data_IF_871638070626
#
_entry.id   IF_871638070626
#
_cell.length_a   1.000
_cell.length_b   1.000
_cell.length_c   1.000
_cell.angle_alpha   90.00
_cell.angle_beta   90.00
_cell.angle_gamma   90.00
#
_symmetry.space_group_name_H-M   'P 1'
#
loop_
_entity.id
_entity.type
_entity.pdbx_description
1 polymer ?
#
# COMPACT_ATOMS: atom_id res chain seq x y z
N UNK A 1 6.16 4.73 14.00
CA UNK A 1 6.43 5.21 15.22
C UNK A 1 7.55 3.85 15.29
N UNK A 2 7.09 2.67 15.43
CA UNK A 2 8.71 1.84 15.70
C UNK A 2 9.69 1.71 15.13
N UNK A 3 9.12 1.76 13.51
CA UNK A 3 10.02 2.05 12.31
C UNK A 3 10.60 2.94 12.21
N UNK A 4 10.21 4.50 12.92
CA UNK A 4 11.05 5.27 12.95
C UNK A 4 12.56 5.40 13.78
N UNK A 5 12.77 4.37 14.44
CA UNK A 5 14.15 4.21 15.05
C UNK A 5 14.52 3.48 14.97
N UNK A 6 14.46 2.13 13.86
CA UNK A 6 14.98 0.79 13.84
C UNK A 6 15.93 1.33 12.24
N UNK A 7 16.79 0.42 12.11
CA UNK A 7 17.40 -0.23 10.91
C UNK A 7 16.74 -0.65 9.60
N UNK A 8 16.54 -0.07 8.85
CA UNK A 8 15.75 -0.77 7.30
C UNK A 8 16.16 -1.74 6.74
N UNK A 9 17.55 -2.08 7.00
CA UNK A 9 18.77 -3.07 6.58
C UNK A 9 19.13 -3.86 7.67
N UNK A 10 18.43 -4.06 8.78
CA UNK A 10 18.97 -5.02 9.49
C UNK A 10 18.55 -6.59 9.20
N UNK A 11 17.44 -6.79 8.92
CA UNK A 11 16.62 -7.97 8.43
C UNK A 11 15.89 -7.89 7.12
N UNK A 12 16.52 -8.46 5.82
CA UNK A 12 15.90 -9.27 4.64
C UNK A 12 15.41 -9.90 4.32
N UNK A 13 14.02 -9.09 3.89
CA UNK A 13 12.78 -9.41 3.43
C UNK A 13 12.26 -9.48 2.07
N UNK A 14 11.43 -10.59 1.64
CA UNK A 14 11.54 -10.86 0.23
C UNK A 14 10.82 -9.85 -0.01
N UNK A 15 11.06 -9.49 -1.31
CA UNK A 15 10.09 -8.30 -2.77
C UNK A 15 8.93 -9.28 -3.52
N UNK A 16 7.98 -9.11 -3.19
CA UNK A 16 6.97 -10.19 -3.84
C UNK A 16 6.71 -9.78 -4.93
N UNK A 17 6.64 -10.69 -6.35
CA UNK A 17 6.56 -10.51 -7.60
C UNK A 17 7.15 -9.41 -8.08
N UNK A 18 8.15 -8.53 -7.74
CA UNK A 18 8.97 -7.86 -8.54
C UNK A 18 9.31 -8.03 -9.76
N UNK A 19 9.93 -8.97 -9.86
CA UNK A 19 9.90 -9.82 -11.27
C UNK A 19 9.02 -10.70 -12.27
N UNK A 20 7.68 -10.44 -11.63
CA UNK A 20 6.35 -10.81 -12.75
C UNK A 20 6.02 -9.47 -13.82
N UNK A 21 5.83 -10.07 -14.77
CA UNK A 21 5.33 -9.18 -15.79
C UNK A 21 3.97 -8.71 -15.51
N UNK A 22 3.32 -9.17 -14.66
CA UNK A 22 1.72 -9.32 -14.50
C UNK A 22 2.10 -7.56 -13.37
N UNK A 23 0.91 -6.54 -13.33
CA UNK A 23 1.05 -5.34 -12.87
C UNK A 23 0.14 -5.74 -11.13
N UNK A 24 0.38 -6.96 -11.01
CA UNK A 24 -0.30 -7.37 -9.59
C UNK A 24 0.63 -7.17 -8.05
N UNK A 25 0.04 -6.78 -7.07
CA UNK A 25 1.12 -7.02 -6.08
C UNK A 25 0.65 -8.33 -5.00
N UNK A 26 1.37 -8.72 -4.36
CA UNK A 26 1.55 -9.97 -3.85
C UNK A 26 2.43 -9.78 -2.61
N UNK A 27 1.80 -9.30 -1.05
CA UNK A 27 2.36 -9.47 -0.01
C UNK A 27 2.62 -10.98 0.87
N UNK A 28 2.34 -12.50 0.14
CA UNK A 28 1.60 -13.19 0.67
C UNK A 28 3.07 -14.20 1.27
N UNK A 29 4.05 -14.17 0.63
CA UNK A 29 5.36 -14.44 0.71
C UNK A 29 6.09 -13.26 2.23
N UNK A 30 6.01 -12.12 1.94
CA UNK A 30 6.67 -11.03 2.59
C UNK A 30 6.22 -11.29 4.30
N UNK A 31 4.50 -12.35 4.48
CA UNK A 31 3.90 -12.08 5.35
C UNK A 31 4.34 -13.21 5.95
N UNK A 32 4.54 -14.31 5.14
CA UNK A 32 4.92 -15.38 5.74
C UNK A 32 6.15 -15.69 6.06
N UNK A 33 7.01 -15.30 5.39
CA UNK A 33 8.50 -14.89 5.99
C UNK A 33 8.74 -13.79 7.12
N UNK A 34 7.91 -12.98 7.75
CA UNK A 34 7.76 -12.30 8.69
C UNK A 34 7.37 -13.13 9.61
N UNK A 35 6.42 -14.25 9.71
CA UNK A 35 5.97 -15.10 10.52
C UNK A 35 6.71 -15.98 11.33
N UNK A 36 7.62 -16.82 10.05
CA UNK A 36 8.89 -17.63 10.07
C UNK A 36 9.77 -17.22 10.98
N UNK A 37 10.06 -15.58 10.87
CA UNK A 37 10.69 -15.15 11.77
C UNK A 37 10.64 -14.95 13.01
N UNK A 38 9.56 -14.48 13.48
CA UNK A 38 9.05 -14.06 14.32
C UNK A 38 8.60 -15.19 15.29
N UNK A 39 8.23 -16.64 14.61
CA UNK A 39 8.52 -18.18 15.74
C UNK A 39 9.74 -18.50 16.12
N UNK A 40 10.87 -18.20 15.82
CA UNK A 40 12.25 -17.87 15.74
C UNK A 40 12.97 -17.34 16.74
N UNK A 41 11.98 -16.20 17.61
CA UNK A 41 12.43 -15.11 18.11
C UNK A 41 12.09 -15.13 19.52
N UNK A 42 12.88 -15.55 20.66
CA UNK A 42 12.63 -15.15 21.93
C UNK A 42 11.62 -13.88 22.46
N UNK A 43 10.84 -14.04 23.34
CA UNK A 43 10.59 -12.20 23.56
C UNK A 43 11.61 -11.35 23.32
N UNK A 44 12.58 -11.90 24.97
CA UNK A 44 13.27 -10.60 24.47
C UNK A 44 13.92 -10.32 23.50
N UNK A 45 14.76 -11.05 22.15
CA UNK A 45 15.32 -10.52 21.55
C UNK A 45 13.89 -9.89 20.38
N UNK A 46 12.84 -10.49 20.27
CA UNK A 46 11.66 -9.53 19.79
C UNK A 46 11.46 -7.92 20.18
N UNK A 47 11.65 -8.30 21.56
CA UNK A 47 11.73 -6.30 21.95
C UNK A 47 12.80 -5.56 21.73
N UNK A 48 14.16 -6.31 22.19
CA UNK A 48 15.10 -5.57 21.27
C UNK A 48 15.16 -4.76 20.04
N UNK A 49 14.93 -6.18 19.22
CA UNK A 49 15.13 -5.63 17.92
C UNK A 49 13.84 -5.71 17.13
N UNK A 50 12.49 -5.29 17.40
CA UNK A 50 10.92 -4.70 17.14
C UNK A 50 11.11 -3.15 16.19
N UNK A 51 11.78 -2.49 17.03
CA UNK A 51 12.19 -1.19 15.49
C UNK A 51 12.92 -1.69 14.26
N UNK A 52 14.00 -2.48 14.05
CA UNK A 52 14.76 -2.94 13.19
C UNK A 52 13.48 -3.53 12.11
N UNK A 53 13.25 -4.08 12.91
CA UNK A 53 12.03 -5.93 12.51
C UNK A 53 10.93 -4.87 11.52
N UNK A 54 10.55 -3.73 12.27
CA UNK A 54 9.24 -2.85 12.09
C UNK A 54 10.34 -1.62 10.62
N UNK A 55 11.16 -1.33 10.30
CA UNK A 55 11.59 -0.89 9.80
C UNK A 55 12.41 -1.45 8.49
N UNK A 56 12.65 -2.77 8.66
CA UNK A 56 13.14 -3.36 7.55
C UNK A 56 12.07 -4.21 6.70
N UNK A 57 10.90 -4.49 7.72
CA UNK A 57 9.59 -4.80 6.84
C UNK A 57 8.77 -3.60 5.99
N UNK A 58 8.83 -2.28 7.07
CA UNK A 58 8.13 -1.50 6.25
C UNK A 58 9.02 -0.87 4.75
N UNK A 59 10.48 -1.08 4.66
CA UNK A 59 11.42 -0.82 3.92
C UNK A 59 10.36 -2.10 2.22
N UNK A 60 10.80 -2.82 2.92
CA UNK A 60 10.34 -4.52 1.64
C UNK A 60 8.80 -4.11 1.39
N UNK A 61 7.80 -3.75 2.06
CA UNK A 61 6.62 -2.93 1.40
C UNK A 61 6.89 -2.09 0.25
N UNK A 62 7.27 -1.16 0.87
CA UNK A 62 7.86 -0.04 0.06
C UNK A 62 8.24 0.09 -0.97
N UNK A 63 9.18 -1.00 -1.11
CA UNK A 63 10.34 -0.87 -2.00
C UNK A 63 9.23 -1.89 -2.93
N UNK A 64 8.53 -2.77 -3.06
CA UNK A 64 8.03 -4.11 -3.51
C UNK A 64 6.92 -3.18 -4.47
N UNK A 65 5.88 -2.13 -3.77
CA UNK A 65 5.30 -1.27 -4.57
C UNK A 65 6.13 -0.44 -5.61
N UNK A 66 6.73 0.44 -5.58
CA UNK A 66 7.71 1.54 -5.76
C UNK A 66 8.85 0.98 -6.91
N UNK A 67 8.90 -0.11 -7.08
CA UNK A 67 9.71 -1.17 -8.23
C UNK A 67 8.41 -1.68 -9.32
N UNK A 68 7.60 -2.19 -8.66
CA UNK A 68 6.37 -2.35 -9.60
C UNK A 68 5.75 -1.64 -9.93
N UNK A 69 5.72 -0.16 -9.34
CA UNK A 69 5.44 0.91 -10.08
C UNK A 69 5.68 1.88 -10.98
N UNK A 70 7.25 1.49 -10.82
CA UNK A 70 8.49 2.22 -11.56
C UNK A 70 8.44 1.40 -12.84
N UNK A 71 8.08 -0.06 -12.76
CA UNK A 71 8.11 -1.00 -14.04
C UNK A 71 7.04 -0.69 -15.04
N UNK A 72 5.45 -0.25 -14.03
CA UNK A 72 4.64 0.17 -15.11
C UNK A 72 4.75 1.19 -15.58
N UNK A 73 5.27 2.23 -15.21
CA UNK A 73 5.43 3.64 -15.98
C UNK A 73 6.25 3.85 -16.93
N UNK A 74 7.27 2.61 -16.95
CA UNK A 74 8.38 2.72 -17.95
C UNK A 74 7.42 2.48 -19.11
N UNK A 75 6.20 1.18 -18.97
CA UNK A 75 5.87 0.52 -20.21
C UNK A 75 4.91 1.55 -20.89
N UNK A 76 4.14 2.33 -19.97
CA UNK A 76 2.81 3.13 -20.38
C UNK A 76 2.87 4.51 -20.48
N UNK A 77 1.66 5.24 -20.93
CA UNK A 77 2.17 7.20 -21.05
C UNK A 77 0.97 7.64 -20.34
N UNK A 78 1.50 7.73 -19.00
CA UNK A 78 0.46 8.46 -17.74
C UNK A 78 0.97 9.85 -17.73
N UNK A 79 -0.33 10.48 -17.28
CA UNK A 79 -0.53 11.61 -17.09
C UNK A 79 0.00 11.86 -15.45
N UNK A 80 -0.39 11.45 -14.37
CA UNK A 80 -0.53 11.16 -13.29
C UNK A 80 -0.53 10.12 -12.40
N UNK A 81 -0.13 9.82 -11.27
CA UNK A 81 0.10 8.78 -10.46
C UNK A 81 -0.98 9.42 -8.80
N UNK A 82 -1.88 8.36 -8.57
CA UNK A 82 -2.89 8.83 -7.36
C UNK A 82 -2.06 7.65 -6.50
N UNK A 83 -2.53 8.07 -5.25
CA UNK A 83 -1.98 7.27 -3.64
C UNK A 83 -3.13 7.68 -2.73
N UNK A 84 -3.60 6.45 -2.82
CA UNK A 84 -4.59 6.63 -1.96
C UNK A 84 -5.25 5.30 -0.49
N UNK A 85 -6.14 5.25 0.11
CA UNK A 85 -6.23 4.18 0.85
C UNK A 85 -5.31 4.39 2.20
N UNK A 86 -5.59 3.47 3.29
CA UNK A 86 -5.03 3.62 4.31
C UNK A 86 -3.65 3.90 5.07
N UNK A 87 -2.80 3.06 3.87
CA UNK A 87 -1.46 2.83 4.08
C UNK A 87 -0.82 4.06 3.13
N UNK A 88 -1.48 4.64 2.64
CA UNK A 88 -1.28 5.86 1.86
C UNK A 88 -0.65 7.13 2.98
N UNK A 89 -0.97 6.74 4.16
CA UNK A 89 -0.75 7.75 5.36
C UNK A 89 0.76 7.63 5.83
N UNK A 90 1.40 6.75 5.34
CA UNK A 90 2.74 6.06 5.56
C UNK A 90 3.48 7.17 4.88
N UNK A 91 4.38 7.95 5.85
CA UNK A 91 4.89 8.77 5.34
C UNK A 91 6.77 8.30 4.10
N UNK A 92 7.17 7.00 4.71
CA UNK A 92 7.94 6.70 3.85
C UNK A 92 7.31 6.31 2.31
N UNK A 93 6.41 5.66 2.20
CA UNK A 93 5.64 5.48 1.03
C UNK A 93 5.17 6.94 0.18
N UNK A 94 4.80 7.87 1.08
CA UNK A 94 4.59 9.01 0.55
C UNK A 94 5.97 9.71 -0.23
N UNK A 95 7.05 9.58 0.37
CA UNK A 95 8.13 10.19 0.07
C UNK A 95 8.76 8.90 -1.22
N UNK A 96 9.08 7.99 -0.96
CA UNK A 96 9.43 7.25 -1.79
C UNK A 96 8.35 7.43 -3.25
N UNK A 97 7.08 7.67 -3.32
CA UNK A 97 6.03 7.88 -4.28
C UNK A 97 6.94 9.08 -5.05
N UNK A 98 6.63 10.41 -4.08
CA UNK A 98 7.14 11.65 -4.68
C UNK A 98 8.93 11.43 -5.53
N UNK A 99 9.44 10.51 -4.88
CA UNK A 99 11.24 10.34 -5.41
C UNK A 99 10.68 9.61 -7.39
N UNK A 100 9.80 8.92 -7.02
CA UNK A 100 9.45 7.47 -8.65
C UNK A 100 8.52 9.28 -8.91
N UNK A 101 7.70 9.83 -9.03
CA UNK A 101 6.91 10.57 -9.75
C UNK A 101 7.68 11.86 -10.39
N UNK A 102 8.27 12.23 -9.49
CA UNK A 102 9.44 13.44 -9.96
C UNK A 102 10.46 12.76 -11.16
N UNK A 103 11.28 11.51 -10.43
CA UNK A 103 11.68 11.28 -11.82
C UNK A 103 11.38 10.85 -13.15
N UNK A 104 10.18 10.45 -13.05
CA UNK A 104 8.96 10.01 -14.24
C UNK A 104 8.65 11.29 -14.75
N UNK A 105 8.70 12.47 -14.19
CA UNK A 105 7.72 13.51 -14.29
C UNK A 105 6.27 13.64 -14.50
N UNK A 106 5.99 12.93 -13.46
CA UNK A 106 4.43 12.69 -13.32
C UNK A 106 4.26 13.53 -11.65
N UNK A 107 3.13 14.55 -12.11
CA UNK A 107 2.01 14.48 -11.09
C UNK A 107 2.18 13.83 -9.85
N UNK A 108 2.17 13.77 -8.59
CA UNK A 108 1.59 12.59 -7.26
C UNK A 108 0.46 13.36 -6.96
N UNK A 109 -0.91 12.55 -6.95
CA UNK A 109 -1.95 13.19 -5.92
C UNK A 109 -2.27 12.43 -4.92
N UNK A 110 -2.47 12.23 -3.95
CA UNK A 110 -2.27 12.02 -2.74
C UNK A 110 -3.37 12.42 -1.79
N UNK A 111 -4.39 11.40 -1.31
CA UNK A 111 -5.66 11.87 -0.68
C UNK A 111 -5.07 12.91 0.52
N UNK A 112 -5.55 13.51 1.06
CA UNK A 112 -5.34 13.91 3.02
C UNK A 112 -5.75 12.90 3.67
N UNK A 113 -4.68 13.43 5.05
CA UNK A 113 -4.75 12.01 5.70
C UNK A 113 -5.87 11.71 6.45
N UNK A 114 -6.70 12.28 6.54
CA UNK A 114 -8.13 12.43 7.25
C UNK A 114 -8.96 11.52 5.98
N UNK A 115 -8.72 11.13 4.75
CA UNK A 115 -9.87 10.84 3.41
C UNK A 115 -9.21 10.04 3.25
N UNK A 116 -8.21 9.79 3.73
CA UNK A 116 -7.73 7.70 3.10
C UNK A 116 -7.97 6.86 3.91
N UNK A 117 -8.87 6.80 4.89
CA UNK A 117 -10.05 5.78 5.37
C UNK A 117 -11.17 5.86 4.92
N UNK A 118 -11.94 4.67 5.64
CA UNK A 118 -13.12 4.51 5.16
C UNK A 118 -14.25 5.25 5.69
N UNK A 119 -15.03 5.99 4.82
CA UNK A 119 -15.80 7.70 5.30
C UNK A 119 -17.48 7.47 4.40
N UNK A 120 -18.23 7.89 5.56
CA UNK A 120 -19.17 8.03 5.16
C UNK A 120 -19.08 9.53 3.29
N UNK A 121 -18.30 10.13 4.12
CA UNK A 121 -18.40 11.10 2.79
C UNK A 121 -18.07 10.89 1.33
N UNK A 122 -17.43 9.26 1.04
CA UNK A 122 -16.76 9.05 0.10
C UNK A 122 -17.80 8.44 -0.40
N UNK A 123 -18.90 7.52 0.25
CA UNK A 123 -20.35 6.78 0.16
C UNK A 123 -21.23 8.19 -0.45
N UNK A 124 -21.18 8.63 0.26
CA UNK A 124 -22.08 10.46 -0.10
C UNK A 124 -22.08 10.98 -1.26
N UNK A 125 -20.19 11.13 -1.62
CA UNK A 125 -20.10 11.89 -3.10
C UNK A 125 -20.35 10.66 -3.99
N UNK A 126 -20.12 9.62 -3.57
CA UNK A 126 -20.08 8.65 -4.90
C UNK A 126 -21.56 9.35 -5.67
N UNK A 127 -22.31 8.91 -4.32
CA UNK A 127 -24.20 8.78 -4.63
C UNK A 127 -24.18 10.02 -5.12
N UNK A 128 -23.51 11.34 -5.11
CA UNK A 128 -23.68 12.73 -5.64
C UNK A 128 -23.72 12.77 -7.04
N UNK A 129 -22.36 12.05 -7.46
CA UNK A 129 -21.89 12.24 -8.88
C UNK A 129 -21.98 11.36 -9.23
N UNK A 130 -23.32 10.15 -9.20
CA UNK A 130 -24.20 8.82 -9.75
C UNK A 130 -25.08 8.56 -9.07
N UNK A 131 -26.57 9.59 -9.06
CA UNK A 131 -27.59 9.63 -8.49
C UNK A 131 -28.24 8.07 -8.92
N UNK A 132 -28.06 7.57 -10.18
CA UNK A 132 -28.79 6.69 -11.01
C UNK A 132 -28.13 4.86 -10.75
N UNK A 133 -26.52 5.82 -10.19
CA UNK A 133 -26.06 4.08 -9.71
C UNK A 133 -26.61 3.89 -8.53
N UNK A 134 -26.82 4.60 -7.72
CA UNK A 134 -27.56 4.19 -6.33
C UNK A 134 -28.60 3.45 -6.17
N UNK A 135 -29.16 2.89 -7.81
CA UNK A 135 -30.02 1.85 -8.02
C UNK A 135 -30.51 1.76 -6.89
N UNK A 136 -31.63 2.04 -5.94
CA UNK A 136 -32.33 1.19 -4.89
C UNK A 136 -33.16 0.58 -5.50
N UNK A 137 -33.38 -0.60 -5.81
CA UNK A 137 -33.69 -1.51 -6.37
C UNK A 137 -34.18 -1.88 -4.66
N UNK A 138 -35.11 -1.34 -4.20
CA UNK A 138 -36.10 -2.02 -2.82
C UNK A 138 -35.10 -2.31 -1.83
N UNK A 139 -34.29 -1.70 -0.82
CA UNK A 139 -33.96 -1.80 0.08
C UNK A 139 -33.17 -2.78 0.93
N UNK A 140 -32.17 -2.91 -0.07
CA UNK A 140 -31.84 -4.80 -0.20
C UNK A 140 -30.24 -4.46 -0.52
N UNK A 141 -29.42 -3.86 0.75
CA UNK A 141 -28.38 -3.67 0.78
C UNK A 141 -28.17 -5.05 0.61
N UNK A 142 -27.28 -5.53 0.14
CA UNK A 142 -25.72 -6.51 -0.03
C UNK A 142 -24.54 -6.12 0.01
N UNK A 143 -23.63 -6.99 0.86
CA UNK A 143 -22.12 -6.88 0.48
C UNK A 143 -21.68 -8.10 -0.08
N UNK A 144 -20.79 -7.47 -1.17
CA UNK A 144 -20.08 -8.60 -1.64
C UNK A 144 -18.34 -8.59 -1.86
N UNK A 145 -18.09 -8.83 -0.56
CA UNK A 145 -16.22 -8.45 -0.26
C UNK A 145 -15.42 -8.73 -1.36
N UNK A 146 -15.96 -9.91 -2.45
CA UNK A 146 -15.43 -10.27 -3.62
C UNK A 146 -15.77 -9.32 -4.89
N UNK A 147 -16.53 -8.39 -5.01
CA UNK A 147 -16.60 -7.71 -5.97
C UNK A 147 -15.42 -7.08 -6.23
N UNK A 148 -14.78 -7.57 -7.56
CA UNK A 148 -13.94 -7.33 -8.83
C UNK A 148 -13.97 -6.13 -9.63
N UNK A 149 -13.51 -4.79 -9.22
CA UNK A 149 -13.43 -3.98 -10.63
C UNK A 149 -13.24 -4.40 -11.70
N UNK A 150 -14.28 -4.11 -12.56
CA UNK A 150 -13.87 -4.50 -13.74
C UNK A 150 -12.97 -3.53 -15.09
#
# INVERSE_FOLDING_TARGET
KAAEQGDPHRFDFPRGMVQSPDITFSFSGLKTSLRYRLEKMSDEVLERDLPDLCASYQLAVVESLALKTRSVLKKGSYKSLGLSGGVANNGVLRSTFKEVTNRSKLPLFTAESQQTGDNAGMIAFAAFLDPEGTNADNNRLSVNPGWKLA
#
